data_IF_472305107797
#
_entry.id   IF_472305107797
#
_cell.length_a   1.000
_cell.length_b   1.000
_cell.length_c   1.000
_cell.angle_alpha   90.00
_cell.angle_beta   90.00
_cell.angle_gamma   90.00
#
_symmetry.space_group_name_H-M   'P 1'
#
loop_
_entity.id
_entity.type
_entity.pdbx_description
1 polymer ?
#
# COMPACT_ATOMS: atom_id res chain seq x y z
N UNK A 1 -10.56 7.23 -7.02
CA UNK A 1 -9.99 6.61 -6.02
C UNK A 1 -8.86 5.44 -6.93
N UNK A 2 -7.93 5.88 -6.61
CA UNK A 2 -6.69 4.52 -7.22
C UNK A 2 -6.48 3.28 -6.24
N UNK A 3 -5.92 1.95 -6.52
CA UNK A 3 -6.01 0.52 -5.07
C UNK A 3 -4.54 1.69 -5.41
N UNK A 4 -3.89 0.90 -4.04
CA UNK A 4 -2.16 0.43 -3.95
C UNK A 4 -1.69 -0.35 -5.42
N UNK A 5 -2.57 -1.32 -6.06
CA UNK A 5 -2.30 -2.29 -7.08
C UNK A 5 -1.90 -1.30 -7.95
N UNK A 6 -2.82 -0.10 -7.94
CA UNK A 6 -2.88 0.44 -10.11
C UNK A 6 -1.53 1.23 -9.69
N UNK A 7 -0.71 1.42 -8.31
CA UNK A 7 0.64 1.83 -9.21
C UNK A 7 1.36 1.51 -9.71
N UNK A 8 2.39 2.46 -10.53
CA UNK A 8 3.58 2.32 -11.16
C UNK A 8 4.91 2.01 -10.08
N UNK A 9 5.86 0.85 -10.69
CA UNK A 9 7.09 1.10 -10.15
C UNK A 9 7.74 2.42 -9.93
N UNK A 10 8.29 3.15 -8.81
CA UNK A 10 8.82 4.34 -9.00
C UNK A 10 7.85 5.53 -8.42
N UNK A 11 6.66 5.18 -8.64
CA UNK A 11 5.91 6.40 -8.24
C UNK A 11 5.77 6.58 -6.53
N UNK A 12 5.34 7.62 -6.30
CA UNK A 12 4.87 7.82 -4.92
C UNK A 12 3.74 8.04 -4.71
N UNK A 13 2.83 7.77 -3.18
CA UNK A 13 1.88 7.95 -3.38
C UNK A 13 1.28 8.15 -1.44
N UNK A 14 0.16 8.77 -1.36
CA UNK A 14 -0.41 8.62 0.25
C UNK A 14 -1.67 7.80 0.28
N UNK A 15 -1.35 6.96 1.27
CA UNK A 15 -3.00 5.90 1.54
C UNK A 15 -3.69 7.27 2.10
N UNK A 16 -4.83 7.18 1.70
CA UNK A 16 -6.32 7.98 1.51
C UNK A 16 -7.55 6.90 2.59
N UNK A 17 -7.29 5.50 2.10
CA UNK A 17 -8.10 5.09 2.68
C UNK A 17 -7.71 3.52 2.79
N UNK A 18 -8.39 2.45 3.77
CA UNK A 18 -8.39 1.45 4.00
C UNK A 18 -9.39 0.73 4.26
N UNK A 19 -9.58 -0.21 3.31
CA UNK A 19 -10.77 -0.99 3.59
C UNK A 19 -10.66 -2.56 4.09
N UNK A 20 -11.31 -2.96 5.10
CA UNK A 20 -11.50 -4.05 5.17
C UNK A 20 -12.13 -4.58 6.96
N UNK A 21 -11.80 -5.88 7.32
CA UNK A 21 -12.48 -6.09 8.71
C UNK A 21 -11.62 -5.49 9.94
N UNK A 22 -11.77 -5.38 11.39
CA UNK A 22 -10.79 -5.42 12.20
C UNK A 22 -9.79 -6.25 12.19
N UNK A 23 -9.72 -7.45 11.94
CA UNK A 23 -8.72 -8.29 12.09
C UNK A 23 -7.38 -7.66 11.03
N UNK A 24 -8.00 -7.61 9.50
CA UNK A 24 -6.87 -6.80 8.47
C UNK A 24 -6.35 -5.43 9.23
N UNK A 25 -7.82 -4.81 8.90
CA UNK A 25 -7.26 -3.19 9.39
C UNK A 25 -6.03 -3.18 10.57
N UNK A 26 -6.36 -4.53 11.99
CA UNK A 26 -5.30 -4.04 13.07
C UNK A 26 -3.93 -4.70 12.28
N UNK A 27 -3.74 -5.86 11.78
CA UNK A 27 -2.57 -6.13 10.80
C UNK A 27 -2.04 -5.29 9.97
N UNK A 28 -2.63 -4.42 9.07
CA UNK A 28 -1.98 -3.10 8.59
C UNK A 28 -1.41 -1.95 9.11
N UNK A 29 -2.38 -1.84 10.04
CA UNK A 29 -1.73 -0.41 11.26
C UNK A 29 -0.14 -1.06 11.88
N UNK A 30 -0.21 -2.14 12.57
CA UNK A 30 0.71 -3.16 13.18
C UNK A 30 2.08 -2.90 12.09
N UNK A 31 2.14 -3.26 11.01
CA UNK A 31 2.94 -2.67 9.81
C UNK A 31 3.36 -1.28 9.82
N UNK A 32 2.58 -0.69 10.17
CA UNK A 32 2.99 0.96 10.01
C UNK A 32 2.11 1.30 8.53
N UNK A 33 1.45 0.75 8.00
CA UNK A 33 0.79 1.49 7.23
C UNK A 33 -0.63 2.34 7.71
N UNK A 34 -1.03 3.54 7.66
CA UNK A 34 -1.96 3.69 8.06
C UNK A 34 -2.42 4.87 7.40
N UNK A 35 -3.57 5.65 7.17
CA UNK A 35 -4.04 6.88 6.37
C UNK A 35 -3.58 8.19 6.57
N UNK A 36 -2.98 8.92 5.31
CA UNK A 36 -2.31 9.60 5.45
C UNK A 36 -0.38 9.31 5.30
N UNK A 37 -0.18 8.12 5.47
CA UNK A 37 1.35 7.62 5.51
C UNK A 37 1.64 7.84 4.15
N UNK A 38 2.85 8.69 3.70
CA UNK A 38 3.39 7.95 2.21
C UNK A 38 3.89 6.81 1.66
N UNK A 39 4.07 6.80 1.04
CA UNK A 39 4.79 5.06 0.29
C UNK A 39 5.36 5.55 -0.83
N UNK A 40 6.23 4.49 -0.93
CA UNK A 40 6.67 4.15 -2.97
C UNK A 40 6.47 2.80 -3.25
N UNK A 41 5.92 2.71 -4.39
CA UNK A 41 6.12 1.66 -4.87
C UNK A 41 7.23 1.26 -5.37
N UNK A 42 7.83 0.09 -5.17
CA UNK A 42 9.21 -0.30 -4.99
C UNK A 42 8.91 -1.87 -6.61
N UNK A 43 8.12 -2.43 -6.26
CA UNK A 43 8.08 -3.85 -7.08
C UNK A 43 6.33 -3.99 -7.41
N UNK A 44 5.95 -4.13 -8.65
CA UNK A 44 4.72 -4.22 -8.62
C UNK A 44 4.34 -5.46 -10.26
N UNK A 45 5.07 -6.71 -9.74
CA UNK A 45 4.95 -7.63 -10.54
C UNK A 45 3.77 -8.57 -10.90
N UNK A 46 3.20 -8.34 -11.97
CA UNK A 46 1.58 -9.05 -11.79
C UNK A 46 2.07 -10.74 -11.16
N UNK A 47 1.00 -11.53 -10.58
CA UNK A 47 1.28 -12.41 -9.71
C UNK A 47 2.02 -12.73 -8.55
N UNK A 48 2.79 -11.68 -8.15
CA UNK A 48 4.16 -11.62 -7.12
C UNK A 48 3.27 -10.50 -5.73
N UNK A 49 3.66 -10.09 -4.77
CA UNK A 49 3.77 -9.68 -4.09
C UNK A 49 4.00 -8.29 -4.07
N UNK A 50 3.52 -7.34 -3.09
CA UNK A 50 3.70 -5.54 -4.11
C UNK A 50 4.58 -5.60 -2.70
N UNK A 51 5.61 -4.87 -3.65
CA UNK A 51 6.63 -4.17 -2.36
C UNK A 51 6.33 -2.89 -2.44
N UNK A 52 6.23 -2.11 -1.03
CA UNK A 52 6.36 -0.15 -1.22
C UNK A 52 7.26 -0.42 0.26
N UNK A 53 8.07 1.17 -0.05
CA UNK A 53 8.76 1.46 0.67
C UNK A 53 7.97 2.51 1.58
N UNK A 54 7.94 2.59 3.42
CA UNK A 54 7.24 3.53 3.58
C UNK A 54 7.51 3.37 5.07
N UNK A 55 7.91 4.68 5.92
CA UNK A 55 7.88 4.67 7.26
C UNK A 55 9.74 4.24 7.56
N UNK A 56 10.15 3.81 6.79
CA UNK A 56 11.36 3.72 6.31
C UNK A 56 12.30 1.96 6.72
N UNK A 57 11.37 1.66 5.79
CA UNK A 57 10.98 0.15 5.89
C UNK A 57 10.42 -0.59 4.43
N UNK A 58 10.97 -1.35 4.09
CA UNK A 58 10.10 -2.18 2.47
C UNK A 58 9.20 -3.20 2.88
N UNK A 59 7.73 -3.00 2.83
CA UNK A 59 7.01 -4.23 2.94
C UNK A 59 6.50 -4.76 2.47
N UNK A 60 6.14 -5.78 2.32
CA UNK A 60 5.94 -6.52 1.40
C UNK A 60 4.02 -7.14 1.58
N UNK A 61 3.37 -6.85 0.72
CA UNK A 61 1.88 -7.40 0.87
C UNK A 61 1.66 -8.16 -0.34
N UNK A 62 0.78 -9.46 -0.11
CA UNK A 62 0.06 -9.97 -1.22
C UNK A 62 -0.74 -9.04 -1.66
N UNK A 63 -1.56 -9.31 -2.99
CA UNK A 63 -2.01 -8.72 -3.60
C UNK A 63 -3.50 -8.08 -3.85
N UNK A 64 -4.15 -9.62 -2.90
CA UNK A 64 -5.18 -9.22 -2.23
C UNK A 64 -5.65 -8.58 -0.71
N UNK A 65 -4.65 -7.82 -0.32
CA UNK A 65 -4.36 -7.09 1.03
C UNK A 65 -3.89 -5.67 0.03
N UNK A 66 -3.37 -5.81 -0.94
CA UNK A 66 -3.35 -4.61 -1.08
C UNK A 66 -4.16 -3.85 -2.17
N UNK A 67 -4.82 -5.12 -2.57
CA UNK A 67 -6.39 -4.17 -3.60
C UNK A 67 -7.16 -3.66 -2.00
N UNK A 68 -6.84 -3.72 -1.32
CA UNK A 68 -8.06 -3.11 0.02
C UNK A 68 -7.53 -1.68 0.22
N UNK A 69 -6.36 -1.33 -0.23
CA UNK A 69 -6.00 0.06 0.40
C UNK A 69 -6.07 1.14 -0.92
N UNK A 70 -6.52 2.34 -0.52
CA UNK A 70 -6.62 3.51 -1.32
C UNK A 70 -5.62 4.72 -1.26
N UNK A 71 -4.85 4.88 -2.63
CA UNK A 71 -4.29 5.76 -2.42
C UNK A 71 -4.26 6.70 -3.25
N UNK A 72 -3.46 8.09 -3.11
CA UNK A 72 -3.51 9.05 -3.93
C UNK A 72 -1.92 9.45 -4.52
N UNK A 73 -2.05 9.61 -5.62
CA UNK A 73 -0.60 9.50 -6.37
C UNK A 73 -0.16 10.90 -6.10
N UNK A 74 1.60 11.15 -5.72
CA UNK A 74 1.92 12.46 -5.39
C UNK A 74 2.63 12.99 -6.18
N UNK A 75 2.59 14.10 -7.25
CA UNK A 75 3.35 14.67 -8.21
C UNK A 75 4.76 14.86 -7.77
#
# INVERSE_FOLDING_TARGET
MQKLTDLREGQKARITGITGDRRYLSRITSIGLNIGCPLEMLQNVKNRPVLVYGRDTMIALNRAESERIQVEVQA
#
